data_IF_596709360479
#
_entry.id   IF_596709360479
#
_cell.length_a   1.000
_cell.length_b   1.000
_cell.length_c   1.000
_cell.angle_alpha   90.00
_cell.angle_beta   90.00
_cell.angle_gamma   90.00
#
_symmetry.space_group_name_H-M   'P 1'
#
loop_
_entity.id
_entity.type
_entity.pdbx_description
1 polymer ?
#
# COMPACT_ATOMS: atom_id res chain seq x y z
N UNK A 1 13.12 -3.37 -5.60
CA UNK A 1 13.07 -2.29 -5.04
C UNK A 1 13.67 -2.24 -3.77
N UNK A 2 14.40 -1.30 -3.02
CA UNK A 2 15.28 -1.05 -1.79
C UNK A 2 13.98 -0.57 -0.54
N UNK A 3 13.87 -0.24 0.84
CA UNK A 3 13.20 0.05 1.48
C UNK A 3 13.28 1.91 1.23
N UNK A 4 14.38 2.24 1.01
CA UNK A 4 14.82 3.86 0.81
C UNK A 4 14.20 4.18 -0.35
N UNK A 5 14.17 3.09 -1.51
CA UNK A 5 13.45 3.99 -2.60
C UNK A 5 11.85 4.48 -2.58
N UNK A 6 10.79 3.80 -1.40
CA UNK A 6 9.56 3.50 -1.25
C UNK A 6 9.45 5.06 -0.96
N UNK A 7 10.15 5.86 -0.18
CA UNK A 7 10.28 6.95 0.82
C UNK A 7 10.35 7.82 0.07
N UNK A 8 10.98 7.92 -1.03
CA UNK A 8 11.04 8.83 -2.60
C UNK A 8 10.07 8.66 -3.11
N UNK A 9 9.17 8.20 -3.22
CA UNK A 9 7.83 8.12 -4.27
C UNK A 9 7.15 8.75 -3.93
N UNK A 10 6.85 10.40 -4.70
CA UNK A 10 5.77 11.30 -4.28
C UNK A 10 4.61 10.58 -4.38
N UNK A 11 3.86 11.20 -3.85
CA UNK A 11 1.94 10.54 -3.83
C UNK A 11 1.67 10.96 -4.83
N UNK A 12 0.62 9.95 -5.44
CA UNK A 12 0.24 10.01 -6.89
C UNK A 12 0.40 8.23 -7.58
N UNK A 13 0.32 8.78 -9.25
CA UNK A 13 0.11 7.29 -9.60
C UNK A 13 1.26 6.37 -9.87
N UNK A 14 2.48 6.35 -9.56
CA UNK A 14 3.32 5.74 -9.34
C UNK A 14 3.12 4.67 -8.12
N UNK A 15 3.38 5.77 -7.03
CA UNK A 15 2.63 5.24 -5.63
C UNK A 15 1.59 4.66 -5.68
N UNK A 16 0.56 4.81 -6.02
CA UNK A 16 -0.73 4.17 -6.38
C UNK A 16 -0.87 2.84 -6.85
N UNK A 17 0.14 2.63 -7.86
CA UNK A 17 -0.09 1.38 -8.77
C UNK A 17 0.98 0.67 -7.83
N UNK A 18 1.61 1.07 -6.62
CA UNK A 18 2.79 0.07 -6.52
C UNK A 18 1.89 -0.70 -5.10
N UNK A 19 1.22 0.02 -4.62
CA UNK A 19 -0.06 -0.43 -3.95
C UNK A 19 -0.75 -1.21 -3.94
N UNK A 20 -1.06 -0.89 -5.16
CA UNK A 20 -2.30 -1.83 -6.07
C UNK A 20 -1.67 -3.21 -6.34
N UNK A 21 -0.46 -3.66 -7.10
CA UNK A 21 0.04 -4.77 -7.22
C UNK A 21 0.05 -5.31 -5.75
N UNK A 22 0.65 -4.79 -4.97
CA UNK A 22 1.87 -5.17 -3.78
C UNK A 22 0.45 -5.35 -2.83
N UNK A 23 -0.27 -4.64 -2.45
CA UNK A 23 -1.03 -4.47 -1.27
C UNK A 23 -2.87 -5.34 -1.75
N UNK A 24 -3.04 -4.72 -2.89
CA UNK A 24 -4.75 -5.02 -3.15
C UNK A 24 -4.90 -5.85 -4.08
N UNK A 25 -3.86 -6.37 -4.75
CA UNK A 25 -3.74 -7.93 -5.21
C UNK A 25 -3.83 -7.33 -6.71
N UNK A 26 -4.02 -6.08 -7.23
CA UNK A 26 -4.35 -5.89 -8.58
C UNK A 26 -2.82 -6.88 -9.69
N UNK A 27 -3.45 -6.97 -10.75
CA UNK A 27 -2.31 -7.64 -11.96
C UNK A 27 -2.52 -6.83 -13.69
N UNK A 28 -1.44 -6.89 -13.78
CA UNK A 28 -1.40 -6.61 -15.32
C UNK A 28 -1.60 -4.05 -14.97
N UNK A 29 -0.57 -4.21 -14.24
CA UNK A 29 -1.32 -2.32 -14.00
C UNK A 29 -0.27 -2.01 -14.98
N UNK A 30 -0.84 -1.26 -15.54
CA UNK A 30 -0.01 -0.48 -17.02
C UNK A 30 -0.48 0.63 -17.15
N UNK A 31 0.47 2.09 -17.35
CA UNK A 31 0.15 3.20 -18.10
C UNK A 31 -0.79 2.76 -19.24
N UNK A 32 -2.20 3.88 -19.46
CA UNK A 32 -2.53 4.03 -20.37
C UNK A 32 -2.81 5.71 -20.93
N UNK A 33 -1.73 6.30 -21.69
CA UNK A 33 -1.73 7.01 -22.24
C UNK A 33 -3.02 7.52 -23.16
N UNK A 34 -4.07 8.52 -23.27
CA UNK A 34 -5.08 8.83 -23.93
C UNK A 34 -4.21 10.53 -24.52
N UNK A 35 -4.63 10.56 -26.00
CA UNK A 35 -3.92 11.73 -26.84
C UNK A 35 -4.34 12.88 -25.80
N UNK A 36 -3.54 13.67 -25.21
CA UNK A 36 -3.50 14.76 -24.37
C UNK A 36 -4.20 14.56 -23.17
N UNK A 37 -4.76 14.00 -22.39
CA UNK A 37 -5.11 13.70 -21.57
C UNK A 37 -3.87 13.34 -20.42
N UNK A 38 -4.41 13.07 -18.85
CA UNK A 38 -3.12 12.16 -17.99
C UNK A 38 -3.01 11.39 -17.99
N UNK A 39 -2.17 10.83 -17.80
CA UNK A 39 -1.73 8.97 -17.76
C UNK A 39 -2.75 8.39 -16.85
N UNK A 40 -3.45 7.96 -17.25
CA UNK A 40 -4.22 7.04 -16.14
C UNK A 40 -3.33 5.51 -16.45
N UNK A 41 -3.56 5.09 -15.07
CA UNK A 41 -2.80 3.49 -14.77
C UNK A 41 -4.63 2.96 -14.73
N UNK A 42 -4.61 1.59 -15.68
CA UNK A 42 -5.13 0.78 -15.60
C UNK A 42 -4.66 -0.86 -15.55
N UNK A 43 -5.51 -1.75 -14.55
CA UNK A 43 -5.17 -2.60 -14.05
C UNK A 43 -6.45 -4.16 -13.99
N UNK A 44 -6.55 -4.86 -13.35
CA UNK A 44 -7.21 -6.14 -13.37
C UNK A 44 -7.50 -6.12 -11.98
N UNK A 45 -8.70 -6.28 -11.36
CA UNK A 45 -9.26 -6.35 -10.03
C UNK A 45 -10.19 -7.48 -9.95
N UNK A 46 -10.02 -8.40 -8.46
CA UNK A 46 -11.52 -8.86 -8.43
C UNK A 46 -12.44 -8.26 -7.64
N UNK A 47 -13.42 -9.03 -8.49
CA UNK A 47 -15.12 -8.38 -7.71
C UNK A 47 -15.00 -9.16 -6.66
N UNK A 48 -16.35 -8.80 -5.98
CA UNK A 48 -17.14 -9.72 -5.08
C UNK A 48 -17.11 -11.75 -5.31
N UNK A 49 -17.28 -11.40 -6.63
CA UNK A 49 -16.90 -13.00 -7.41
C UNK A 49 -15.99 -13.61 -7.29
N UNK A 50 -15.14 -12.76 -7.41
CA UNK A 50 -13.78 -13.07 -7.77
C UNK A 50 -13.26 -13.06 -9.06
N UNK A 51 -14.00 -12.46 -9.67
CA UNK A 51 -13.93 -12.30 -11.06
C UNK A 51 -12.74 -11.02 -11.48
N UNK A 52 -11.71 -11.60 -12.48
CA UNK A 52 -10.68 -10.43 -12.54
C UNK A 52 -11.40 -9.40 -13.65
N UNK A 53 -11.28 -8.27 -13.34
CA UNK A 53 -11.93 -7.20 -14.00
C UNK A 53 -10.84 -6.01 -14.44
N UNK A 54 -11.22 -5.13 -15.41
CA UNK A 54 -10.16 -3.74 -15.69
C UNK A 54 -10.80 -2.53 -15.03
N UNK A 55 -9.94 -1.79 -14.57
CA UNK A 55 -10.32 -0.69 -13.69
C UNK A 55 -9.47 -0.03 -13.69
N UNK A 56 -9.84 1.42 -13.46
CA UNK A 56 -8.80 2.28 -12.85
C UNK A 56 -8.29 2.17 -11.98
N UNK A 57 -7.06 2.80 -11.33
CA UNK A 57 -6.24 2.18 -10.41
C UNK A 57 -6.51 3.45 -9.36
N UNK A 58 -7.24 3.52 -8.42
CA UNK A 58 -7.88 4.25 -7.23
C UNK A 58 -6.35 5.49 -6.89
N UNK A 59 -6.62 6.43 -6.60
CA UNK A 59 -6.13 7.40 -6.10
C UNK A 59 -5.50 7.24 -4.01
N UNK A 60 -5.16 5.83 -3.95
CA UNK A 60 -4.89 5.23 -2.66
C UNK A 60 -3.95 6.73 -1.96
N UNK A 61 -2.64 7.18 -2.55
CA UNK A 61 -1.75 8.13 -1.81
C UNK A 61 -2.26 9.45 -1.78
N UNK A 62 -3.53 9.77 -2.49
CA UNK A 62 -3.84 11.07 -2.81
C UNK A 62 -5.28 11.23 -2.00
N UNK A 63 -6.40 10.33 -1.65
CA UNK A 63 -7.91 10.19 -1.97
C UNK A 63 -7.81 9.95 -0.60
N UNK A 64 -7.59 10.15 1.12
CA UNK A 64 -8.36 9.92 2.26
C UNK A 64 -9.19 8.72 2.10
N UNK A 65 -10.39 8.57 1.61
CA UNK A 65 -10.84 7.71 1.57
C UNK A 65 -10.72 6.45 1.16
N UNK A 66 -9.96 6.25 -0.25
CA UNK A 66 -9.63 5.21 -0.42
C UNK A 66 -8.31 4.86 0.25
N UNK A 67 -7.22 5.56 0.75
CA UNK A 67 -6.40 5.24 1.73
C UNK A 67 -6.80 3.86 3.21
N UNK A 68 -7.95 4.40 3.47
CA UNK A 68 -8.69 3.65 4.85
C UNK A 68 -8.89 2.45 4.25
N UNK A 69 -9.25 2.17 2.92
CA UNK A 69 -8.92 0.63 2.27
C UNK A 69 -7.67 -0.13 2.25
N UNK A 70 -6.51 0.90 2.46
CA UNK A 70 -5.31 -0.23 2.87
C UNK A 70 -5.18 -1.02 4.19
N UNK A 71 -6.07 -0.17 5.48
CA UNK A 71 -5.88 -0.99 7.08
C UNK A 71 -7.15 -1.84 7.06
N UNK A 72 -8.11 -2.09 5.79
CA UNK A 72 -8.76 -3.14 5.95
C UNK A 72 -8.04 -4.48 5.04
N UNK A 73 -7.42 -3.86 4.03
CA UNK A 73 -6.84 -5.02 3.23
C UNK A 73 -5.60 -5.59 3.86
N UNK A 74 -4.75 -4.49 4.49
CA UNK A 74 -4.02 -5.12 6.02
C UNK A 74 -4.35 -6.21 6.75
N UNK A 75 -5.88 -5.69 7.18
CA UNK A 75 -5.99 -7.01 8.22
C UNK A 75 -6.43 -8.25 7.39
N UNK A 76 -7.11 -8.36 5.93
CA UNK A 76 -7.17 -9.47 5.82
C UNK A 76 -6.35 -10.43 5.14
N UNK A 77 -4.91 -9.11 5.11
CA UNK A 77 -3.51 -10.28 4.96
C UNK A 77 -2.67 -10.63 6.42
N UNK A 78 -3.20 -10.32 7.24
CA UNK A 78 -3.00 -10.58 8.51
C UNK A 78 -1.56 -10.16 8.94
N UNK A 79 -1.64 -8.86 8.52
CA UNK A 79 -0.55 -8.08 8.70
C UNK A 79 -0.75 -7.00 9.54
N UNK A 80 -1.73 -6.24 9.96
CA UNK A 80 -2.26 -5.35 10.87
C UNK A 80 -1.08 -4.82 11.71
N UNK A 81 -0.72 -5.98 12.56
CA UNK A 81 0.67 -5.57 13.39
C UNK A 81 2.16 -4.80 12.71
N UNK A 82 2.37 -5.43 11.99
CA UNK A 82 3.26 -4.93 11.19
C UNK A 82 3.08 -3.27 10.31
N UNK A 83 1.77 -3.44 9.82
CA UNK A 83 1.57 -2.29 9.40
C UNK A 83 1.30 -1.08 9.82
N UNK A 84 0.80 -0.97 11.28
CA UNK A 84 0.53 -0.73 12.71
C UNK A 84 2.41 0.36 12.97
N UNK A 85 3.07 -1.03 12.76
CA UNK A 85 4.52 -0.68 13.33
C UNK A 85 5.43 0.00 12.46
N UNK A 86 4.78 -0.33 11.11
CA UNK A 86 5.88 0.44 10.39
C UNK A 86 5.03 2.34 10.24
N UNK A 87 3.71 2.24 10.21
CA UNK A 87 2.78 3.35 10.46
C UNK A 87 3.57 4.40 11.27
N UNK A 88 3.65 3.80 12.89
CA UNK A 88 4.25 4.84 13.88
C UNK A 88 6.01 5.23 13.58
N UNK A 89 6.60 4.10 13.12
CA UNK A 89 7.98 4.43 12.34
C UNK A 89 7.97 5.76 11.41
N UNK A 90 6.51 5.64 10.75
CA UNK A 90 6.97 6.98 9.85
C UNK A 90 6.34 7.98 10.42
N UNK A 91 5.62 8.08 11.12
CA UNK A 91 4.59 9.08 11.91
C UNK A 91 5.31 9.81 13.21
N UNK A 92 6.14 9.03 13.64
CA UNK A 92 7.76 9.47 14.78
C UNK A 92 8.52 10.63 14.32
N UNK A 93 8.56 10.15 12.97
CA UNK A 93 9.78 10.89 12.26
C UNK A 93 9.19 12.55 12.14
N UNK A 94 7.91 12.59 11.81
CA UNK A 94 7.08 13.88 11.66
C UNK A 94 6.66 14.34 12.84
N UNK A 95 6.67 14.04 14.17
CA UNK A 95 6.17 13.85 15.68
C UNK A 95 4.90 13.87 15.32
N UNK A 96 3.68 13.49 14.88
CA UNK A 96 2.56 13.42 14.67
C UNK A 96 1.91 12.08 15.46
N UNK A 97 0.76 11.74 15.67
CA UNK A 97 0.14 10.65 16.43
C UNK A 97 -0.15 9.63 14.81
N UNK A 98 -0.65 8.12 14.84
CA UNK A 98 -0.71 7.54 13.80
C UNK A 98 -1.92 7.41 12.98
N UNK A 99 -2.96 7.42 14.00
CA UNK A 99 -4.09 8.21 13.25
C UNK A 99 -4.48 9.46 12.32
N UNK A 100 -3.11 10.24 12.20
CA UNK A 100 -3.01 11.68 11.81
C UNK A 100 -2.43 11.07 10.59
N UNK A 101 -1.75 9.89 10.17
CA UNK A 101 -0.98 9.59 9.30
C UNK A 101 -1.57 9.85 7.90
N UNK A 102 -0.54 10.84 7.00
CA UNK A 102 -1.59 10.90 5.23
C UNK A 102 -1.49 9.48 4.81
N UNK A 103 -2.31 9.83 3.48
CA UNK A 103 -2.25 8.30 2.65
C UNK A 103 -1.55 8.05 2.04
N UNK A 104 -0.46 9.03 1.74
CA UNK A 104 1.10 8.59 1.25
C UNK A 104 1.63 8.13 2.74
N UNK A 105 1.86 8.43 3.47
CA UNK A 105 2.33 7.45 4.70
C UNK A 105 1.73 5.95 4.85
N UNK A 106 0.05 6.37 4.93
CA UNK A 106 -0.11 4.90 4.86
C UNK A 106 0.32 4.28 3.76
N UNK A 107 0.16 4.65 2.61
CA UNK A 107 1.04 3.44 1.33
C UNK A 107 2.05 3.08 1.52
N UNK A 108 3.08 4.07 1.76
CA UNK A 108 3.88 3.37 2.22
C UNK A 108 4.24 2.51 3.52
N UNK A 109 3.50 2.35 4.04
CA UNK A 109 3.65 1.82 5.56
C UNK A 109 3.02 0.21 5.57
N UNK A 110 2.17 0.17 4.23
CA UNK A 110 2.28 -1.34 4.15
C UNK A 110 2.82 -1.88 2.90
N UNK A 111 3.27 -1.13 2.10
CA UNK A 111 4.38 -1.41 1.45
C UNK A 111 5.53 -2.31 1.41
N UNK A 112 6.13 -1.47 3.06
CA UNK A 112 6.86 -1.77 3.87
C UNK A 112 6.76 -3.00 4.54
N UNK A 113 5.35 -3.08 5.19
CA UNK A 113 4.88 -4.27 5.82
C UNK A 113 4.85 -5.58 4.64
N UNK A 114 4.41 -5.38 3.68
CA UNK A 114 4.27 -6.61 2.73
C UNK A 114 5.70 -7.42 2.60
N UNK A 115 7.12 -6.30 2.57
CA UNK A 115 8.33 -6.73 2.26
C UNK A 115 9.09 -7.43 3.39
N UNK A 116 8.52 -6.53 4.27
CA UNK A 116 9.24 -7.12 6.21
C UNK A 116 8.80 -8.97 6.04
N UNK A 117 9.66 -10.24 5.49
CA UNK A 117 9.50 -11.16 5.96
C UNK A 117 9.21 -11.49 7.81
N UNK A 118 8.07 -12.49 7.71
CA UNK A 118 7.65 -12.78 9.15
C UNK A 118 9.55 -13.33 9.81
N UNK A 119 9.81 -12.54 10.33
CA UNK A 119 10.58 -12.82 11.60
C UNK A 119 9.33 -13.49 12.58
N UNK A 120 9.72 -14.73 12.04
CA UNK A 120 9.29 -15.77 13.56
C UNK A 120 9.63 -15.64 14.39
N UNK A 121 9.81 -15.02 15.39
CA UNK A 121 10.37 -14.71 16.81
C UNK A 121 10.02 -16.79 17.09
N UNK A 122 11.21 -17.21 17.03
CA UNK A 122 11.91 -18.13 17.71
C UNK A 122 11.43 -17.71 19.43
N UNK A 123 10.51 -18.71 19.63
CA UNK A 123 9.72 -18.68 20.98
C UNK A 123 11.62 -19.31 21.43
N UNK A 124 11.87 -18.72 22.41
CA UNK A 124 13.09 -19.05 22.95
C UNK A 124 12.75 -20.51 23.85
N UNK A 125 13.24 -21.64 23.31
CA UNK A 125 13.26 -22.79 24.03
C UNK A 125 13.87 -22.64 25.32
N UNK A 126 12.73 -23.15 26.41
CA UNK A 126 13.16 -23.42 28.03
C UNK A 126 13.86 -25.03 27.90
N UNK A 127 15.23 -24.32 28.41
CA UNK A 127 15.71 -25.34 29.38
C UNK A 127 15.13 -26.40 30.07
#
# INVERSE_FOLDING_TARGET
MKKTEIDKIPAGPELDTLVAENVMGWREVRRQSKNGERDIYVGKKQDKLGRWRSAEVRPYSTDPNESMAIESRMKELGLSKKYLMQLSQITEATRMPADWATPAQRCRAALKAMRTPLRLVRKPGRD
#
